data_IF_375017170984
#
_entry.id   IF_375017170984
#
_cell.length_a   1.000
_cell.length_b   1.000
_cell.length_c   1.000
_cell.angle_alpha   90.00
_cell.angle_beta   90.00
_cell.angle_gamma   90.00
#
_symmetry.space_group_name_H-M   'P 1'
#
loop_
_entity.id
_entity.type
_entity.pdbx_description
1 polymer ?
#
# COMPACT_ATOMS: atom_id res chain seq x y z
N UNK A 1 3.18 18.40 4.72
CA UNK A 1 3.49 17.49 4.58
C UNK A 1 3.17 16.64 5.84
N UNK A 2 3.44 16.88 7.13
CA UNK A 2 3.23 16.26 8.10
C UNK A 2 1.81 15.55 8.21
N UNK A 3 1.02 16.48 8.15
CA UNK A 3 -0.50 16.26 8.53
C UNK A 3 -1.05 15.07 7.31
N UNK A 4 -0.88 14.92 6.29
CA UNK A 4 -0.65 14.13 5.37
C UNK A 4 -0.12 12.79 5.61
N UNK A 5 1.11 12.51 6.17
CA UNK A 5 1.78 11.48 6.52
C UNK A 5 0.57 11.22 7.40
N UNK A 6 0.69 11.75 8.42
CA UNK A 6 -0.41 11.03 9.49
C UNK A 6 -2.12 10.54 8.67
N UNK A 7 -2.50 11.52 8.33
CA UNK A 7 -3.45 10.36 7.58
C UNK A 7 -3.65 9.17 6.71
N UNK A 8 -1.72 9.11 6.10
CA UNK A 8 -2.08 7.93 5.49
C UNK A 8 -1.45 6.78 6.21
N UNK A 9 -0.74 6.91 7.44
CA UNK A 9 -0.59 6.08 8.63
C UNK A 9 -1.76 5.43 9.16
N UNK A 10 -2.76 6.83 9.71
CA UNK A 10 -3.77 6.29 10.08
C UNK A 10 -5.02 5.61 9.11
N UNK A 11 -5.18 5.65 7.87
CA UNK A 11 -5.67 5.18 7.19
C UNK A 11 -4.84 3.25 6.51
N UNK A 12 -3.47 3.12 6.42
CA UNK A 12 -2.90 2.16 6.75
C UNK A 12 -2.70 1.37 7.69
N UNK A 13 -3.01 1.94 8.98
CA UNK A 13 -3.41 0.84 10.24
C UNK A 13 -5.03 -0.03 10.14
N UNK A 14 -5.87 1.07 9.53
CA UNK A 14 -7.43 0.92 10.00
C UNK A 14 -7.19 0.16 8.56
N UNK A 15 -6.69 -0.07 7.05
CA UNK A 15 -6.38 -1.57 6.56
C UNK A 15 -5.66 -3.25 6.85
N UNK A 16 -4.69 -2.76 7.89
CA UNK A 16 -4.03 -3.58 8.68
C UNK A 16 -4.85 -4.11 9.56
N UNK A 17 -6.09 -3.84 10.31
CA UNK A 17 -6.55 -4.59 10.68
C UNK A 17 -8.21 -5.00 9.96
N UNK A 18 -8.43 -4.70 8.97
CA UNK A 18 -9.58 -4.82 8.30
C UNK A 18 -8.79 -6.15 7.24
N UNK A 19 -7.51 -5.82 6.80
CA UNK A 19 -6.95 -7.22 6.23
C UNK A 19 -6.54 -8.26 7.08
N UNK A 20 -5.99 -7.96 8.88
CA UNK A 20 -5.85 -9.22 9.62
C UNK A 20 -7.50 -10.29 10.01
N UNK A 21 -8.61 -9.17 9.84
CA UNK A 21 -9.47 -10.13 10.47
C UNK A 21 -10.87 -10.83 8.76
N UNK A 22 -10.48 -9.97 7.67
CA UNK A 22 -11.19 -10.14 6.66
C UNK A 22 -10.53 -10.48 5.55
N UNK A 23 -9.02 -10.09 5.34
CA UNK A 23 -8.09 -10.62 4.09
C UNK A 23 -8.80 -9.61 2.40
N UNK A 24 -9.50 -8.94 3.40
CA UNK A 24 -9.91 -7.52 2.17
C UNK A 24 -9.47 -6.34 2.73
N UNK A 25 -9.43 -5.84 1.56
CA UNK A 25 -8.93 -4.23 1.93
C UNK A 25 -10.52 -3.68 0.82
N UNK A 26 -11.18 -2.33 1.75
CA UNK A 26 -12.10 -1.44 1.47
C UNK A 26 -11.50 -0.23 0.69
N UNK A 27 -11.42 -0.34 -0.48
CA UNK A 27 -11.39 0.57 -1.32
C UNK A 27 -11.64 1.73 -1.33
N UNK A 28 -13.21 2.18 -0.37
CA UNK A 28 -13.05 3.26 -0.29
C UNK A 28 -12.26 4.42 0.83
N UNK A 29 -11.42 3.70 1.42
CA UNK A 29 -10.87 4.30 2.52
C UNK A 29 -9.52 5.00 1.79
N UNK A 30 -9.39 4.86 0.37
CA UNK A 30 -8.02 5.07 0.12
C UNK A 30 -8.11 6.56 -0.70
N UNK A 31 -9.40 6.31 -0.88
CA UNK A 31 -9.78 7.94 -1.77
C UNK A 31 -9.56 9.37 -1.33
N UNK A 32 -10.18 9.47 0.15
CA UNK A 32 -9.56 10.52 0.70
C UNK A 32 -8.03 10.61 0.81
N UNK A 33 -6.82 9.83 0.87
CA UNK A 33 -5.73 10.29 0.57
C UNK A 33 -5.28 10.29 -0.70
N UNK A 34 -5.89 9.75 -2.03
CA UNK A 34 -5.40 9.88 -2.91
C UNK A 34 -6.05 11.28 -3.84
N UNK A 35 -7.14 11.71 -3.40
CA UNK A 35 -7.94 13.30 -3.87
C UNK A 35 -6.50 14.20 -3.08
N UNK A 36 -6.88 13.75 -1.65
CA UNK A 36 -5.71 14.97 -1.20
C UNK A 36 -4.29 15.02 -1.86
N UNK A 37 -3.45 13.94 -2.22
CA UNK A 37 -2.67 14.06 -2.94
C UNK A 37 -2.54 14.26 -4.77
N UNK A 38 -3.65 14.26 -5.39
CA UNK A 38 -4.13 15.11 -6.47
C UNK A 38 -4.39 16.69 -6.37
N UNK A 39 -4.87 17.30 -4.95
CA UNK A 39 -4.50 18.33 -5.12
C UNK A 39 -3.61 19.00 -4.24
N UNK A 40 -2.45 18.18 -4.47
CA UNK A 40 -1.33 18.78 -3.81
C UNK A 40 -0.05 19.28 -5.35
N UNK A 41 0.13 20.28 -4.63
CA UNK A 41 1.10 21.37 -5.61
C UNK A 41 2.21 20.34 -6.55
N UNK A 42 2.31 18.82 -5.61
CA UNK A 42 3.84 17.73 -6.15
C UNK A 42 2.90 17.40 -6.76
N UNK A 43 1.85 17.32 -7.44
CA UNK A 43 1.22 15.87 -8.25
C UNK A 43 2.05 15.46 -9.01
N UNK A 44 2.13 14.62 -9.26
CA UNK A 44 2.67 13.73 -10.72
C UNK A 44 2.40 12.85 -11.74
N UNK A 45 1.85 13.07 -12.62
CA UNK A 45 1.15 12.46 -13.73
C UNK A 45 1.62 11.28 -14.01
N UNK A 46 2.95 11.13 -13.81
CA UNK A 46 3.87 10.09 -14.96
C UNK A 46 3.62 9.09 -13.79
N UNK A 47 3.46 9.09 -12.75
CA UNK A 47 2.75 7.78 -11.32
C UNK A 47 1.55 7.58 -11.39
N UNK A 48 0.70 8.93 -11.63
CA UNK A 48 -0.55 8.21 -11.72
C UNK A 48 -0.77 7.78 -12.98
N UNK A 49 -0.37 7.97 -14.27
CA UNK A 49 -0.58 7.23 -14.94
C UNK A 49 -0.06 5.98 -14.90
N UNK A 50 1.22 5.33 -14.26
CA UNK A 50 1.77 4.05 -14.26
C UNK A 50 0.56 3.37 -13.37
N UNK A 51 0.12 4.23 -12.32
CA UNK A 51 -0.81 3.24 -11.33
C UNK A 51 -2.32 3.05 -12.24
N UNK A 52 -2.33 3.53 -13.03
CA UNK A 52 -3.86 3.32 -13.59
C UNK A 52 -3.78 2.18 -14.62
N UNK A 53 -2.33 2.26 -15.54
CA UNK A 53 -1.86 1.23 -16.03
C UNK A 53 -1.75 -0.29 -15.50
N UNK A 54 -0.97 0.16 -14.26
CA UNK A 54 -1.34 -1.37 -13.30
C UNK A 54 -2.59 -1.53 -13.04
N UNK A 55 -3.45 -0.59 -12.57
CA UNK A 55 -4.95 -1.23 -12.23
C UNK A 55 -5.60 -1.74 -13.60
N UNK A 56 -5.22 -1.35 -15.10
CA UNK A 56 -5.99 -1.87 -15.77
C UNK A 56 -5.22 -3.18 -16.10
N UNK A 57 -4.20 -3.03 -16.00
CA UNK A 57 -3.68 -4.48 -16.34
C UNK A 57 -4.49 -6.20 -15.25
N UNK A 58 -4.68 -5.03 -14.08
CA UNK A 58 -5.54 -6.13 -13.27
C UNK A 58 -6.69 -6.13 -13.42
N UNK A 59 -7.87 -5.80 -14.12
CA UNK A 59 -8.82 -5.60 -14.13
C UNK A 59 -8.98 -6.77 -15.45
N UNK A 60 -7.84 -6.51 -16.98
CA UNK A 60 -8.16 -6.82 -17.74
C UNK A 60 -7.65 -8.73 -17.58
N UNK A 61 -6.56 -8.93 -16.34
CA UNK A 61 -6.14 -10.42 -16.31
C UNK A 61 -7.33 -11.02 -15.28
N UNK A 62 -8.22 -10.25 -15.12
CA UNK A 62 -9.42 -10.93 -14.18
C UNK A 62 -8.57 -11.52 -12.63
N UNK A 63 -7.26 -11.25 -12.42
CA UNK A 63 -6.75 -11.28 -11.40
C UNK A 63 -7.09 -10.63 -10.19
N UNK A 64 -8.04 -11.17 -9.27
CA UNK A 64 -7.98 -10.30 -8.11
C UNK A 64 -6.72 -10.71 -7.30
N UNK A 65 -5.32 -11.64 -7.64
CA UNK A 65 -4.38 -11.66 -6.97
C UNK A 65 -2.89 -11.17 -7.02
N UNK A 66 -3.00 -10.07 -7.45
CA UNK A 66 -2.08 -8.43 -7.12
C UNK A 66 -2.94 -7.49 -7.37
N UNK A 67 -2.73 -6.95 -5.24
CA UNK A 67 -3.45 -5.45 -4.98
C UNK A 67 -4.82 -5.37 -5.13
N UNK A 68 -5.63 -6.36 -4.17
CA UNK A 68 -7.07 -5.84 -4.13
C UNK A 68 -6.94 -4.34 -2.99
N UNK A 69 -6.09 -3.96 -2.83
CA UNK A 69 -5.65 -2.57 -1.92
C UNK A 69 -4.35 -2.53 -1.84
N UNK A 70 -3.45 -3.48 -1.41
CA UNK A 70 -1.90 -3.15 -1.73
C UNK A 70 -0.99 -2.03 -2.27
N UNK A 71 -1.47 -2.62 -3.86
CA UNK A 71 -1.09 -1.33 -5.06
C UNK A 71 -1.60 -0.45 -4.21
N UNK A 72 -2.68 0.48 -3.86
CA UNK A 72 -3.21 1.29 -3.98
C UNK A 72 -2.63 2.02 -2.71
N UNK A 73 -2.04 0.93 -1.79
CA UNK A 73 -1.21 1.65 -0.58
C UNK A 73 0.04 1.84 -0.72
N UNK A 74 0.80 0.73 -1.54
CA UNK A 74 1.88 1.45 -1.90
C UNK A 74 2.14 2.44 -3.50
N UNK A 75 1.23 3.14 -3.78
CA UNK A 75 1.08 3.68 -4.74
C UNK A 75 1.07 5.36 -3.27
N UNK A 76 -0.08 5.09 -2.56
CA UNK A 76 0.32 6.28 -1.45
C UNK A 76 1.82 5.94 -1.06
N UNK A 77 2.40 5.26 -0.40
CA UNK A 77 3.52 5.56 0.13
C UNK A 77 4.69 5.90 -1.07
N UNK A 78 4.39 5.34 -2.20
CA UNK A 78 5.07 5.86 -3.02
C UNK A 78 4.93 7.71 -2.75
N UNK A 79 3.24 7.97 -3.29
CA UNK A 79 3.21 9.74 -2.82
C UNK A 79 3.28 10.10 -1.99
N UNK A 80 3.96 9.59 -0.91
CA UNK A 80 4.21 10.80 0.59
C UNK A 80 5.72 10.34 0.57
N UNK A 81 6.43 9.21 0.43
CA UNK A 81 7.63 9.14 1.10
C UNK A 81 9.02 8.71 -0.43
N UNK A 82 8.11 8.98 -1.53
CA UNK A 82 8.68 8.53 -2.56
C UNK A 82 9.35 7.27 -3.30
N UNK A 83 9.74 6.98 -4.51
CA UNK A 83 9.97 5.77 -4.89
C UNK A 83 11.33 5.20 -4.15
N UNK A 84 12.57 5.69 -3.47
CA UNK A 84 13.25 4.61 -3.10
C UNK A 84 12.91 3.95 -1.53
N UNK A 85 11.81 5.35 -0.73
CA UNK A 85 11.32 4.45 0.34
C UNK A 85 10.35 3.42 0.40
N UNK A 86 9.41 4.10 -1.49
CA UNK A 86 8.61 2.78 -1.81
C UNK A 86 9.15 1.32 -1.38
N UNK A 87 10.15 1.22 -2.59
CA UNK A 87 11.12 -0.15 -3.02
C UNK A 87 11.71 -0.44 -1.41
N UNK A 88 12.21 -0.26 -0.27
CA UNK A 88 12.95 -0.41 0.54
C UNK A 88 11.54 -0.85 1.56
N UNK A 89 10.43 -0.18 1.82
CA UNK A 89 9.56 -0.51 2.42
C UNK A 89 8.53 -1.89 1.90
N UNK A 90 8.36 -1.81 0.76
CA UNK A 90 8.09 -2.98 -0.15
C UNK A 90 9.09 -4.51 -0.04
N UNK A 91 10.50 -4.32 -0.15
CA UNK A 91 11.49 -5.39 0.25
C UNK A 91 11.70 -5.83 1.58
N UNK A 92 11.51 -4.51 2.87
CA UNK A 92 11.07 -5.33 4.10
C UNK A 92 9.95 -5.78 4.25
N UNK A 93 8.40 -5.48 4.01
CA UNK A 93 6.81 -5.97 3.84
C UNK A 93 7.04 -6.99 2.94
N UNK A 94 7.66 -7.39 2.21
CA UNK A 94 8.25 -8.79 1.53
C UNK A 94 8.62 -10.10 2.45
N UNK A 95 10.09 -9.25 2.62
CA UNK A 95 10.65 -10.46 3.53
C UNK A 95 10.32 -10.75 4.73
N UNK A 96 9.74 -9.56 5.30
CA UNK A 96 8.83 -10.36 6.78
C UNK A 96 7.62 -11.28 6.41
N UNK A 97 7.09 -10.63 5.28
CA UNK A 97 5.90 -11.41 5.34
C UNK A 97 6.29 -13.51 5.08
N UNK A 98 7.82 -12.96 3.55
CA UNK A 98 7.50 -14.31 3.68
C UNK A 98 8.42 -15.14 4.96
N UNK A 99 9.18 -14.51 5.65
CA UNK A 99 9.31 -15.03 6.70
C UNK A 99 8.21 -15.41 7.71
N UNK A 100 7.55 -15.15 7.89
CA UNK A 100 6.14 -15.02 8.94
C UNK A 100 5.48 -16.65 8.24
N UNK A 101 5.46 -16.31 6.79
CA UNK A 101 4.36 -17.39 6.59
C UNK A 101 5.06 -18.83 6.16
N UNK A 102 6.14 -18.83 6.03
CA UNK A 102 7.43 -20.05 6.17
C UNK A 102 7.37 -20.31 7.74
N UNK A 103 6.96 -19.65 8.82
CA UNK A 103 7.01 -20.25 10.19
C UNK A 103 5.79 -20.51 10.38
N UNK A 104 4.61 -19.95 10.07
CA UNK A 104 3.11 -20.39 10.51
C UNK A 104 2.12 -21.31 9.69
N UNK A 105 2.96 -21.49 8.01
CA UNK A 105 2.65 -23.12 7.79
C UNK A 105 1.55 -22.16 6.68
N UNK A 106 0.85 -20.97 6.45
CA UNK A 106 0.07 -20.52 5.98
C UNK A 106 0.35 -19.93 4.53
N UNK A 107 -0.39 -20.39 3.87
CA UNK A 107 -0.44 -19.71 2.32
C UNK A 107 -0.76 -18.67 1.82
N UNK A 108 -1.55 -17.94 2.87
CA UNK A 108 -2.58 -16.58 2.99
C UNK A 108 -2.58 -15.96 4.29
N UNK A 109 -1.20 -14.80 3.70
CA UNK A 109 -1.02 -13.92 4.94
C UNK A 109 -1.59 -12.79 5.03
N UNK A 110 -2.10 -11.65 5.71
CA UNK A 110 -2.46 -10.43 5.54
C UNK A 110 -1.41 -9.50 5.37
N UNK A 111 -0.69 -8.85 4.17
CA UNK A 111 0.03 -8.30 3.65
C UNK A 111 0.03 -7.15 3.65
N UNK A 112 -0.98 -6.45 4.67
CA UNK A 112 -0.96 -4.83 4.42
C UNK A 112 -0.24 -5.01 5.74
N UNK A 113 -0.41 -5.08 7.29
CA UNK A 113 0.61 -5.10 8.05
C UNK A 113 2.13 -5.05 8.24
N UNK A 114 2.56 -5.82 7.55
CA UNK A 114 4.01 -5.61 6.62
C UNK A 114 4.69 -4.75 6.15
N UNK A 115 3.18 -4.28 5.35
CA UNK A 115 3.82 -3.03 4.60
C UNK A 115 3.62 -1.67 5.46
N UNK A 116 2.81 -1.54 6.26
CA UNK A 116 2.85 -0.40 7.24
C UNK A 116 4.10 -0.58 8.23
N UNK A 117 5.06 -1.63 8.44
CA UNK A 117 5.96 -2.08 9.10
C UNK A 117 7.21 -1.51 8.15
N UNK A 118 7.28 -1.94 7.16
CA UNK A 118 8.08 -1.24 5.78
C UNK A 118 7.79 -0.05 6.19
N UNK A 119 7.17 1.04 5.83
CA UNK A 119 6.70 2.42 5.62
C UNK A 119 6.85 3.47 7.12
N UNK A 120 6.63 2.48 8.44
CA UNK A 120 6.93 3.04 9.60
C UNK A 120 8.85 3.20 9.64
N UNK A 121 9.44 1.91 8.89
CA UNK A 121 11.20 1.90 9.31
C UNK A 121 11.76 2.91 8.14
N UNK A 122 11.21 3.69 7.61
CA UNK A 122 11.08 4.87 6.61
C UNK A 122 11.16 6.45 7.58
N UNK A 123 10.37 6.37 8.60
CA UNK A 123 10.93 7.56 9.07
C UNK A 123 11.64 7.83 10.39
N UNK A 124 12.42 6.51 10.39
CA UNK A 124 13.87 6.86 11.14
C UNK A 124 14.85 6.67 10.26
#
# INVERSE_FOLDING_TARGET
MPQACLVFFLTVIILSVQDIYDQSITYPLLFPALLMHILSSSFNWSYFFLYLLVSLINILNHEAWLGNGDIDIAYLGFCYFGIPAMMSGLLIASSTAMIWSLLINQKRIAFVPFLTLGYLCQLF
#
